data_IF_022752758741
#
_entry.id   IF_022752758741
#
_cell.length_a   1.000
_cell.length_b   1.000
_cell.length_c   1.000
_cell.angle_alpha   90.00
_cell.angle_beta   90.00
_cell.angle_gamma   90.00
#
_symmetry.space_group_name_H-M   'P 1'
#
loop_
_entity.id
_entity.type
_entity.pdbx_description
1 polymer ?
#
# COMPACT_ATOMS: atom_id res chain seq x y z
N UNK A 1 6.03 2.30 -18.13
CA UNK A 1 6.27 3.16 -17.17
C UNK A 1 5.42 2.96 -15.96
N UNK A 2 5.76 3.07 -14.74
CA UNK A 2 5.88 3.18 -12.99
C UNK A 2 3.99 3.49 -12.64
N UNK A 3 3.39 2.52 -12.39
CA UNK A 3 2.48 3.30 -11.63
C UNK A 3 1.53 2.30 -10.55
N UNK A 4 0.82 2.96 -9.76
CA UNK A 4 0.52 2.53 -8.87
C UNK A 4 -1.17 2.41 -9.32
N UNK A 5 -2.10 1.12 -9.02
CA UNK A 5 -2.83 0.32 -9.54
C UNK A 5 -3.82 -0.27 -8.76
N UNK A 6 -5.00 -0.60 -8.60
CA UNK A 6 -5.87 -1.49 -7.78
C UNK A 6 -6.95 -1.96 -8.96
N UNK A 7 -7.09 -3.02 -8.19
CA UNK A 7 -8.42 -3.98 -9.39
C UNK A 7 -9.15 -4.22 -7.87
N UNK A 8 -10.81 -3.94 -8.64
CA UNK A 8 -12.04 -3.79 -7.68
C UNK A 8 -12.65 -4.74 -8.36
N UNK A 9 -13.81 -4.98 -7.76
CA UNK A 9 -14.78 -5.86 -7.81
C UNK A 9 -15.38 -6.20 -6.70
N UNK A 10 -16.89 -5.99 -7.22
CA UNK A 10 -17.96 -5.91 -5.63
C UNK A 10 -18.83 -7.30 -5.63
N UNK A 11 -18.01 -8.54 -6.29
CA UNK A 11 -18.23 -9.78 -5.69
C UNK A 11 -19.97 -10.10 -5.73
N UNK A 12 -20.60 -9.96 -6.89
CA UNK A 12 -22.02 -9.65 -7.04
C UNK A 12 -22.73 -8.98 -6.13
N UNK A 13 -22.35 -7.73 -5.88
CA UNK A 13 -23.29 -7.19 -5.32
C UNK A 13 -23.80 -5.87 -6.64
N UNK A 14 -24.90 -6.25 -6.34
CA UNK A 14 -25.84 -4.61 -7.44
C UNK A 14 -25.32 -3.71 -7.74
N UNK A 15 -24.90 -2.91 -6.64
CA UNK A 15 -24.16 -1.55 -6.71
C UNK A 15 -23.53 -1.47 -7.86
N UNK A 16 -22.37 -2.43 -7.33
CA UNK A 16 -21.40 -2.15 -7.83
C UNK A 16 -21.38 -2.95 -9.41
N UNK A 17 -22.72 -3.78 -9.96
CA UNK A 17 -22.63 -3.83 -11.30
C UNK A 17 -23.15 -3.02 -11.84
N UNK A 18 -24.06 -2.05 -11.54
CA UNK A 18 -24.39 -0.61 -11.89
C UNK A 18 -23.27 0.17 -12.33
N UNK A 19 -22.47 0.53 -11.14
CA UNK A 19 -21.32 1.43 -11.40
C UNK A 19 -20.82 1.31 -12.73
N UNK A 20 -20.35 -0.38 -12.96
CA UNK A 20 -20.04 -0.86 -14.43
C UNK A 20 -20.66 -0.55 -15.05
N UNK A 21 -22.19 -0.60 -15.48
CA UNK A 21 -23.23 -0.43 -16.31
C UNK A 21 -23.41 1.67 -16.59
N UNK A 22 -23.17 2.04 -15.41
CA UNK A 22 -22.75 3.92 -16.08
C UNK A 22 -21.15 3.96 -16.05
N UNK A 23 -20.11 3.39 -15.95
CA UNK A 23 -18.95 3.45 -16.94
C UNK A 23 -19.05 3.22 -18.37
N UNK A 24 -19.96 2.25 -18.77
CA UNK A 24 -19.85 2.09 -19.85
C UNK A 24 -21.04 2.96 -20.83
N UNK A 25 -22.06 3.17 -20.06
CA UNK A 25 -22.63 4.79 -20.76
C UNK A 25 -21.96 5.84 -20.85
N UNK A 26 -20.92 6.41 -19.88
CA UNK A 26 -19.82 7.11 -20.38
C UNK A 26 -19.45 6.99 -21.55
N UNK A 27 -19.17 5.76 -22.02
CA UNK A 27 -17.59 5.27 -22.99
C UNK A 27 -18.41 5.71 -24.42
N UNK A 28 -20.06 5.40 -24.04
CA UNK A 28 -21.02 5.32 -24.98
C UNK A 28 -21.61 6.75 -25.39
N UNK A 29 -21.93 7.45 -24.15
CA UNK A 29 -21.78 9.00 -24.55
C UNK A 29 -20.51 9.76 -25.12
N UNK A 30 -19.39 9.24 -24.88
CA UNK A 30 -18.18 10.05 -25.40
C UNK A 30 -17.96 9.44 -27.00
N UNK A 31 -18.74 8.15 -27.37
CA UNK A 31 -18.11 8.00 -28.23
C UNK A 31 -18.88 8.87 -29.40
N UNK A 32 -19.92 9.54 -29.35
CA UNK A 32 -20.46 10.23 -30.18
C UNK A 32 -19.82 11.66 -30.51
N UNK A 33 -18.55 11.45 -29.75
CA UNK A 33 -17.50 12.97 -30.20
C UNK A 33 -16.32 12.22 -31.24
N UNK A 34 -16.67 11.10 -31.54
CA UNK A 34 -15.40 10.59 -32.08
C UNK A 34 -16.28 10.07 -33.68
N UNK A 35 -15.63 10.07 -34.72
CA UNK A 35 -15.54 9.09 -35.71
C UNK A 35 -15.80 7.49 -35.42
N UNK A 36 -17.29 7.34 -35.89
CA UNK A 36 -17.53 5.65 -35.38
C UNK A 36 -15.93 4.51 -35.32
N UNK A 37 -16.48 4.20 -34.34
CA UNK A 37 -14.99 2.83 -34.38
C UNK A 37 -13.84 4.03 -34.19
N UNK A 38 -13.65 4.97 -33.53
CA UNK A 38 -12.12 5.43 -33.02
C UNK A 38 -11.89 5.18 -31.54
N UNK A 39 -13.24 5.43 -31.08
CA UNK A 39 -12.99 4.93 -29.61
C UNK A 39 -12.86 3.90 -29.96
N UNK A 40 -11.99 3.05 -28.52
CA UNK A 40 -11.65 1.36 -28.00
C UNK A 40 -13.42 1.32 -27.49
N UNK A 41 -13.66 0.02 -27.24
CA UNK A 41 -14.15 -0.36 -26.24
C UNK A 41 -13.88 -0.75 -25.28
N UNK A 42 -14.19 -0.16 -24.25
CA UNK A 42 -13.73 -0.15 -22.86
C UNK A 42 -15.13 -1.87 -21.93
N UNK A 43 -13.95 -2.83 -21.59
CA UNK A 43 -14.74 -3.96 -21.16
C UNK A 43 -13.82 -4.43 -19.54
N UNK A 44 -14.90 -4.69 -18.64
CA UNK A 44 -14.44 -5.23 -17.71
C UNK A 44 -13.72 -6.35 -17.60
N UNK A 45 -12.94 -6.48 -16.84
CA UNK A 45 -12.41 -8.04 -16.68
C UNK A 45 -13.10 -8.86 -15.44
N UNK A 46 -12.27 -9.79 -15.50
CA UNK A 46 -13.00 -10.79 -14.52
C UNK A 46 -11.74 -10.97 -13.41
N UNK A 47 -12.54 -11.10 -12.15
CA UNK A 47 -11.89 -11.89 -10.73
C UNK A 47 -12.77 -12.91 -10.47
N UNK A 48 -12.42 -14.85 -10.22
CA UNK A 48 -13.07 -15.27 -10.05
C UNK A 48 -14.54 -15.26 -10.43
N UNK A 49 -14.51 -14.93 -11.39
CA UNK A 49 -15.99 -15.18 -11.94
C UNK A 49 -16.56 -13.99 -11.90
N UNK A 50 -16.44 -13.47 -11.18
CA UNK A 50 -16.97 -11.43 -11.31
C UNK A 50 -16.77 -10.79 -11.72
N UNK A 51 -17.44 -9.64 -12.36
CA UNK A 51 -17.00 -8.63 -12.90
C UNK A 51 -15.68 -7.94 -12.14
N UNK A 52 -15.11 -7.27 -12.81
CA UNK A 52 -13.80 -5.92 -11.96
C UNK A 52 -13.36 -5.15 -13.07
N UNK A 53 -13.03 -4.05 -12.46
CA UNK A 53 -12.04 -3.19 -12.95
C UNK A 53 -11.05 -2.83 -12.93
N UNK A 54 -9.91 -2.32 -13.43
CA UNK A 54 -8.53 -1.54 -12.28
C UNK A 54 -8.21 -0.49 -13.21
N UNK A 55 -8.11 0.06 -12.00
CA UNK A 55 -7.76 1.74 -12.16
C UNK A 55 -6.37 2.20 -11.39
N UNK A 56 -6.26 2.93 -12.13
CA UNK A 56 -4.29 3.35 -12.18
C UNK A 56 -4.45 4.87 -12.26
N UNK A 57 -3.21 5.07 -11.42
CA UNK A 57 -2.34 6.31 -11.86
C UNK A 57 -0.86 6.07 -12.06
N UNK A 58 -0.48 7.20 -12.58
CA UNK A 58 1.14 6.66 -13.16
C UNK A 58 1.74 7.70 -11.75
N UNK A 59 2.90 7.38 -11.08
CA UNK A 59 4.04 8.18 -10.33
C UNK A 59 4.37 9.20 -11.08
N UNK A 60 4.59 8.94 -12.56
CA UNK A 60 5.42 10.36 -13.24
C UNK A 60 4.71 10.73 -14.13
N UNK A 61 4.60 11.60 -14.91
CA UNK A 61 4.18 12.06 -16.35
C UNK A 61 5.67 12.63 -16.97
N UNK A 62 6.01 12.40 -18.84
CA UNK A 62 6.98 12.69 -18.97
C UNK A 62 6.70 14.01 -19.43
N UNK A 63 7.90 15.40 -19.34
CA UNK A 63 7.70 16.68 -19.57
C UNK A 63 7.36 16.49 -21.06
N UNK A 64 6.32 17.11 -21.58
CA UNK A 64 6.11 17.18 -23.30
C UNK A 64 7.34 18.61 -23.21
N UNK A 65 7.95 18.58 -24.45
CA UNK A 65 8.62 19.75 -24.98
C UNK A 65 8.23 21.07 -24.74
N UNK A 66 8.59 21.78 -23.86
CA UNK A 66 7.87 23.36 -23.58
C UNK A 66 6.34 23.34 -22.63
N UNK A 67 6.32 22.27 -21.66
CA UNK A 67 5.82 22.38 -20.50
C UNK A 67 6.72 22.39 -19.43
N UNK A 68 6.08 23.52 -18.72
CA UNK A 68 6.70 23.61 -17.18
C UNK A 68 5.74 22.76 -16.39
N UNK A 69 6.02 22.13 -15.95
CA UNK A 69 5.40 21.71 -14.93
C UNK A 69 5.98 21.49 -13.74
N UNK A 70 5.24 22.24 -12.71
CA UNK A 70 5.54 22.31 -11.28
C UNK A 70 5.89 20.83 -10.59
N UNK A 71 7.39 20.25 -10.40
CA UNK A 71 7.71 19.02 -9.43
C UNK A 71 7.15 19.06 -8.17
N UNK A 72 6.43 18.35 -8.07
CA UNK A 72 6.06 18.45 -6.45
C UNK A 72 7.28 17.17 -6.08
N UNK A 73 7.55 16.72 -4.89
CA UNK A 73 8.15 16.10 -3.84
C UNK A 73 7.42 14.28 -3.48
N UNK A 74 7.60 13.79 -3.68
CA UNK A 74 6.61 12.31 -3.30
C UNK A 74 6.63 12.54 -1.84
N UNK A 75 5.18 12.22 -1.37
CA UNK A 75 5.20 11.76 0.16
C UNK A 75 6.25 11.07 0.74
N UNK A 76 6.33 10.83 1.87
CA UNK A 76 7.68 10.10 2.70
C UNK A 76 6.42 8.72 3.24
N UNK A 77 5.34 8.76 2.81
CA UNK A 77 4.62 7.57 2.96
C UNK A 77 3.95 6.25 1.91
N UNK A 78 4.94 7.65 0.75
CA UNK A 78 4.49 7.06 -0.66
C UNK A 78 5.82 6.38 -0.62
N UNK A 79 6.86 7.27 -1.13
CA UNK A 79 8.34 6.89 -0.73
C UNK A 79 9.35 6.89 0.29
N UNK A 80 9.14 5.99 1.15
CA UNK A 80 9.77 6.39 2.45
C UNK A 80 11.54 6.42 1.88
N UNK A 81 12.14 6.12 0.88
CA UNK A 81 13.56 5.70 0.72
C UNK A 81 14.20 6.52 -0.27
N UNK A 82 13.11 7.35 -0.83
CA UNK A 82 13.34 8.00 -1.67
C UNK A 82 13.87 7.34 -3.11
N UNK A 83 13.59 6.44 -3.28
CA UNK A 83 13.34 5.35 -4.31
C UNK A 83 12.99 5.51 -5.69
N UNK A 84 11.33 6.18 -5.37
CA UNK A 84 10.97 6.92 -6.44
C UNK A 84 11.21 8.09 -6.91
N UNK A 85 11.48 9.19 -6.15
CA UNK A 85 12.58 10.25 -6.25
C UNK A 85 13.56 10.26 -6.91
N UNK A 86 14.05 9.30 -6.79
CA UNK A 86 15.57 9.45 -7.50
C UNK A 86 15.39 8.81 -8.78
N UNK A 87 14.19 8.20 -8.95
CA UNK A 87 14.02 7.31 -10.59
C UNK A 87 13.41 8.80 -11.43
N UNK A 88 13.26 9.97 -10.85
CA UNK A 88 12.50 10.86 -11.57
C UNK A 88 13.85 11.35 -12.22
N UNK A 89 14.11 10.81 -13.29
CA UNK A 89 15.29 11.71 -14.23
C UNK A 89 14.64 12.96 -14.97
N UNK A 90 15.80 13.76 -15.75
CA UNK A 90 14.97 14.99 -16.33
C UNK A 90 13.90 15.21 -17.33
N UNK A 91 13.45 13.78 -17.52
CA UNK A 91 12.21 14.25 -18.63
C UNK A 91 11.42 13.37 -17.79
N UNK A 92 11.16 13.24 -16.87
CA UNK A 92 9.62 12.67 -16.21
C UNK A 92 9.92 13.40 -14.95
N UNK A 93 8.46 13.88 -14.59
CA UNK A 93 8.24 14.47 -13.40
C UNK A 93 7.32 14.08 -12.40
N UNK A 94 6.72 14.46 -11.26
CA UNK A 94 5.95 13.95 -10.22
C UNK A 94 5.29 15.27 -10.09
N UNK A 95 3.48 15.06 -10.66
CA UNK A 95 2.77 16.38 -10.55
C UNK A 95 1.55 16.05 -9.61
N UNK A 96 1.14 17.29 -9.42
CA UNK A 96 -0.62 17.56 -8.56
C UNK A 96 -1.50 16.07 -9.55
N UNK A 97 -1.24 15.95 -10.57
CA UNK A 97 -2.24 15.24 -11.43
C UNK A 97 -1.78 13.45 -11.21
N UNK A 98 -0.55 13.44 -11.01
CA UNK A 98 -0.19 11.89 -9.98
C UNK A 98 -0.45 11.35 -8.93
N UNK A 99 -0.68 12.48 -8.22
CA UNK A 99 -1.13 12.26 -6.63
C UNK A 99 -1.97 11.44 -6.68
N UNK A 100 -1.91 10.12 -5.18
CA UNK A 100 -3.24 9.65 -4.63
C UNK A 100 -3.23 9.59 -3.40
N UNK A 101 -4.56 9.68 -3.10
CA UNK A 101 -4.59 9.88 -1.55
C UNK A 101 -5.24 8.56 -0.92
N UNK A 102 -4.72 8.44 0.37
CA UNK A 102 -5.06 7.00 1.03
C UNK A 102 -6.03 7.52 2.41
N UNK A 103 -7.00 7.14 2.45
CA UNK A 103 -7.35 7.04 4.01
C UNK A 103 -7.97 6.04 4.22
N UNK A 104 -8.09 6.04 5.72
CA UNK A 104 -8.75 5.28 6.60
C UNK A 104 -10.09 5.49 7.15
N UNK A 105 -11.27 4.75 7.14
CA UNK A 105 -11.98 4.99 7.92
C UNK A 105 -11.90 5.03 9.09
N UNK A 106 -11.18 5.74 10.09
CA UNK A 106 -11.24 5.64 11.59
C UNK A 106 -12.69 6.82 11.95
N UNK A 107 -14.09 6.62 13.17
CA UNK A 107 -14.17 7.71 13.57
C UNK A 107 -13.79 8.91 14.69
N UNK A 108 -12.50 8.32 14.77
CA UNK A 108 -11.75 9.41 15.57
C UNK A 108 -10.29 10.42 14.76
N UNK A 109 -9.82 9.85 13.84
CA UNK A 109 -8.70 10.33 13.16
C UNK A 109 -8.72 10.69 11.74
N UNK A 110 -8.76 11.57 11.59
CA UNK A 110 -8.46 12.65 9.93
C UNK A 110 -6.73 12.14 9.99
N UNK A 111 -6.06 10.80 9.78
CA UNK A 111 -4.90 10.74 9.17
C UNK A 111 -4.79 10.35 7.90
N UNK A 112 -4.02 10.85 7.08
CA UNK A 112 -3.32 10.23 5.67
C UNK A 112 -2.68 9.23 5.95
N UNK A 113 -2.85 7.83 5.12
CA UNK A 113 -2.22 6.65 5.78
C UNK A 113 -1.66 6.07 4.58
N UNK A 114 -0.30 5.29 4.94
CA UNK A 114 0.70 4.62 3.93
C UNK A 114 -0.41 4.01 3.28
N UNK A 115 -0.06 3.56 1.82
CA UNK A 115 -0.72 2.78 0.92
C UNK A 115 -0.06 1.03 1.25
N UNK A 116 1.02 0.92 1.96
CA UNK A 116 1.60 -0.61 2.06
C UNK A 116 0.48 -1.09 3.06
N UNK A 117 -0.49 -0.53 3.88
CA UNK A 117 -1.97 -1.11 4.88
C UNK A 117 -2.83 -1.61 3.83
N UNK A 118 -2.68 -1.31 2.69
CA UNK A 118 -4.15 -2.03 1.92
C UNK A 118 -3.92 -3.34 1.11
N UNK A 119 -4.53 -4.47 1.55
CA UNK A 119 -3.89 -5.44 1.09
C UNK A 119 -5.42 -6.37 0.09
N UNK A 120 -5.30 -7.22 -0.23
CA UNK A 120 -6.29 -8.28 -1.11
C UNK A 120 -7.28 -8.47 0.05
N UNK A 121 -8.71 -8.27 -0.55
CA UNK A 121 -9.35 -8.70 0.36
C UNK A 121 -9.99 -7.48 1.31
N UNK A 122 -9.42 -6.39 1.48
CA UNK A 122 -9.56 -5.10 1.76
C UNK A 122 -11.20 -4.50 0.96
N UNK A 123 -11.87 -3.89 2.31
CA UNK A 123 -13.43 -3.42 1.71
C UNK A 123 -12.93 -2.05 1.49
N UNK A 124 -13.08 -1.12 -0.10
CA UNK A 124 -12.73 -0.34 -0.37
C UNK A 124 -13.67 0.89 -0.72
N UNK A 125 -13.61 2.14 -0.55
CA UNK A 125 -13.71 3.08 -1.34
C UNK A 125 -12.79 3.68 -2.64
N UNK A 126 -13.05 3.84 -3.73
CA UNK A 126 -12.20 4.24 -4.42
C UNK A 126 -12.65 5.36 -5.48
N UNK A 127 -12.15 6.75 -5.37
CA UNK A 127 -12.45 7.94 -5.98
C UNK A 127 -11.38 7.51 -7.54
N UNK A 128 -11.81 7.99 -8.38
CA UNK A 128 -11.31 8.30 -9.74
C UNK A 128 -12.02 8.96 -10.90
N UNK A 129 -10.86 9.26 -11.61
CA UNK A 129 -11.14 10.26 -12.77
C UNK A 129 -11.41 9.35 -14.05
N UNK A 130 -11.99 9.87 -15.11
CA UNK A 130 -12.55 9.24 -15.88
C UNK A 130 -12.01 10.39 -17.43
N UNK A 131 -10.74 9.84 -17.83
CA UNK A 131 -10.17 10.11 -19.46
C UNK A 131 -10.08 9.19 -20.48
N UNK A 132 -10.54 10.15 -21.82
CA UNK A 132 -10.13 9.81 -22.98
C UNK A 132 -8.96 10.13 -23.82
N UNK A 133 -7.77 9.13 -24.20
CA UNK A 133 -6.82 9.92 -24.84
C UNK A 133 -6.46 9.28 -26.03
N UNK A 134 -5.66 9.88 -26.85
CA UNK A 134 -4.93 9.21 -28.40
C UNK A 134 -4.38 8.14 -27.83
N UNK A 135 -4.75 6.87 -28.40
CA UNK A 135 -4.01 5.70 -28.56
C UNK A 135 -3.00 5.95 -29.17
N UNK A 136 -2.16 4.85 -29.74
CA UNK A 136 -1.01 4.76 -30.84
C UNK A 136 -1.83 4.36 -32.06
N UNK A 137 -1.72 5.66 -33.21
CA UNK A 137 -2.84 5.82 -34.30
C UNK A 137 -3.60 6.50 -33.68
N UNK A 138 -4.66 6.22 -34.92
CA UNK A 138 -5.91 6.98 -34.59
C UNK A 138 -7.32 6.52 -33.81
N UNK A 139 -7.04 5.68 -33.26
CA UNK A 139 -7.89 5.30 -31.99
C UNK A 139 -7.75 6.18 -31.02
N UNK A 140 -9.22 6.15 -29.95
CA UNK A 140 -8.96 6.78 -28.64
C UNK A 140 -9.04 5.39 -27.65
N UNK A 141 -8.68 5.64 -26.17
CA UNK A 141 -9.56 5.10 -25.66
C UNK A 141 -9.64 5.69 -23.90
N UNK A 142 -10.40 4.93 -23.44
CA UNK A 142 -10.85 5.39 -22.07
C UNK A 142 -10.16 4.69 -20.88
N UNK A 143 -9.31 5.67 -20.13
CA UNK A 143 -9.10 4.89 -18.69
C UNK A 143 -9.62 5.69 -17.57
N UNK A 144 -9.64 4.65 -16.70
CA UNK A 144 -9.51 5.42 -15.04
C UNK A 144 -8.55 5.33 -14.53
N UNK A 145 -8.43 6.47 -14.11
CA UNK A 145 -7.15 7.01 -13.40
C UNK A 145 -7.46 7.10 -11.67
N UNK A 146 -6.46 6.70 -11.17
CA UNK A 146 -6.77 6.50 -9.59
C UNK A 146 -6.66 7.98 -9.00
N UNK A 147 -7.50 8.25 -7.85
CA UNK A 147 -7.55 9.96 -7.21
C UNK A 147 -7.18 9.75 -5.77
N UNK A 148 -7.95 8.72 -5.25
CA UNK A 148 -7.88 8.32 -3.70
C UNK A 148 -8.47 6.47 -3.39
N UNK A 149 -8.20 6.48 -2.66
CA UNK A 149 -8.24 4.89 -2.03
C UNK A 149 -8.95 5.24 -0.19
N UNK A 150 -10.00 4.60 0.34
CA UNK A 150 -10.34 5.01 1.23
C UNK A 150 -10.84 3.25 1.95
N UNK A 151 -9.87 3.26 2.82
CA UNK A 151 -10.37 1.80 3.66
C UNK A 151 -11.44 2.22 4.52
N UNK A 152 -12.66 1.14 4.21
CA UNK A 152 -13.78 1.28 4.72
C UNK A 152 -13.71 -0.32 5.79
N UNK A 153 -13.49 -1.52 5.42
CA UNK A 153 -12.78 -2.68 6.61
C UNK A 153 -11.86 -3.13 5.88
N UNK A 154 -11.33 -3.58 6.98
CA UNK A 154 -9.76 -4.57 6.51
C UNK A 154 -10.41 -6.15 7.75
N UNK A 155 -11.37 -6.15 8.62
CA UNK A 155 -11.47 -7.32 9.42
C UNK A 155 -11.51 -8.35 8.79
N UNK A 156 -12.33 -8.50 7.80
CA UNK A 156 -12.04 -9.87 7.28
C UNK A 156 -11.03 -10.05 6.09
N UNK A 157 -9.93 -9.38 5.92
CA UNK A 157 -8.27 -10.13 5.61
C UNK A 157 -7.45 -10.41 6.93
N UNK A 158 -8.05 -9.57 7.98
CA UNK A 158 -7.36 -9.84 9.38
C UNK A 158 -7.86 -11.09 10.02
N UNK A 159 -9.31 -11.48 9.98
CA UNK A 159 -9.32 -12.62 10.53
C UNK A 159 -9.07 -13.78 9.51
N UNK A 160 -8.97 -13.81 8.58
CA UNK A 160 -9.00 -15.00 7.08
C UNK A 160 -7.16 -15.31 8.12
N UNK A 161 -6.31 -14.53 7.63
CA UNK A 161 -5.03 -14.35 8.48
C UNK A 161 -4.91 -15.20 9.91
N UNK A 162 -5.58 -14.58 11.01
CA UNK A 162 -5.82 -15.59 11.81
C UNK A 162 -5.97 -16.67 12.35
N UNK A 163 -7.03 -17.04 11.22
CA UNK A 163 -7.16 -18.98 10.86
C UNK A 163 -6.12 -19.15 10.42
N UNK A 164 -5.99 -19.04 9.39
CA UNK A 164 -4.53 -19.55 8.62
C UNK A 164 -3.62 -19.61 9.62
N UNK A 165 -3.19 -18.89 10.68
CA UNK A 165 -1.85 -18.90 11.17
C UNK A 165 -2.25 -19.97 12.81
N UNK A 166 -3.44 -19.97 13.21
CA UNK A 166 -4.38 -21.20 13.94
C UNK A 166 -4.26 -22.33 13.44
N UNK A 167 -4.14 -22.65 11.74
CA UNK A 167 -4.14 -23.99 11.27
C UNK A 167 -2.72 -24.49 10.78
N UNK A 168 -1.35 -22.89 10.75
CA UNK A 168 -0.22 -23.52 10.80
C UNK A 168 0.67 -23.94 11.73
N UNK A 169 -0.04 -24.56 13.03
CA UNK A 169 0.71 -24.94 14.03
C UNK A 169 1.78 -26.27 13.43
N UNK A 170 3.20 -26.08 13.91
CA UNK A 170 4.09 -26.81 13.21
C UNK A 170 4.37 -28.58 13.44
N UNK A 171 4.54 -28.87 12.58
CA UNK A 171 4.91 -30.35 12.64
C UNK A 171 5.60 -30.55 13.85
N UNK A 172 5.84 -31.46 14.87
CA UNK A 172 6.94 -31.38 15.83
C UNK A 172 8.23 -31.22 15.40
N UNK A 173 8.09 -29.58 16.01
CA UNK A 173 10.18 -29.72 16.49
C UNK A 173 10.03 -29.30 17.63
N UNK A 174 11.29 -29.80 18.67
CA UNK A 174 11.10 -29.68 19.96
C UNK A 174 11.34 -28.60 20.84
N UNK A 175 10.67 -28.52 21.97
CA UNK A 175 10.61 -27.05 22.75
C UNK A 175 11.99 -26.17 22.47
N UNK A 176 11.98 -25.03 21.61
CA UNK A 176 12.65 -24.06 21.06
C UNK A 176 12.57 -23.00 22.63
N UNK A 177 12.90 -22.77 23.52
CA UNK A 177 13.44 -22.42 24.57
C UNK A 177 13.82 -20.76 24.29
N UNK A 178 12.66 -20.15 24.29
CA UNK A 178 12.83 -18.63 23.72
C UNK A 178 13.27 -17.95 25.30
N UNK A 179 14.55 -17.99 25.17
CA UNK A 179 15.13 -16.99 26.64
C UNK A 179 14.70 -15.47 25.74
N UNK A 180 13.41 -15.05 26.58
CA UNK A 180 13.47 -13.92 26.73
C UNK A 180 14.48 -13.40 27.91
N UNK A 181 14.70 -11.93 27.59
CA UNK A 181 16.08 -11.13 28.10
C UNK A 181 15.00 -10.04 28.86
N UNK A 182 14.35 -10.04 30.13
CA UNK A 182 13.43 -9.48 31.02
C UNK A 182 14.57 -8.44 31.34
N UNK A 183 14.97 -6.95 30.96
CA UNK A 183 15.48 -6.06 31.19
C UNK A 183 14.77 -5.13 32.20
N UNK A 184 14.69 -5.68 33.85
CA UNK A 184 14.31 -4.37 34.74
C UNK A 184 15.29 -4.33 36.07
N UNK A 185 16.28 -3.96 36.03
CA UNK A 185 16.66 -3.67 37.42
C UNK A 185 16.56 -2.19 37.53
N UNK A 186 15.63 -1.91 37.99
CA UNK A 186 15.57 -0.61 38.67
C UNK A 186 16.83 -0.48 39.65
N UNK A 187 17.27 0.71 39.09
CA UNK A 187 18.29 1.02 40.69
C UNK A 187 16.92 2.14 41.48
N UNK A 188 17.19 1.66 42.81
CA UNK A 188 17.72 2.29 44.22
C UNK A 188 17.00 1.30 45.57
N UNK A 189 18.27 1.45 46.03
CA UNK A 189 18.61 1.61 47.66
C UNK A 189 17.40 1.10 48.41
N UNK A 190 18.51 -0.58 49.70
CA UNK A 190 18.75 0.26 50.96
C UNK A 190 19.55 -0.61 51.25
N UNK A 191 20.76 -0.07 52.36
CA UNK A 191 21.47 -0.70 52.92
C UNK A 191 20.85 -1.72 53.89
N UNK A 192 21.47 -3.08 54.63
CA UNK A 192 21.69 -3.46 56.01
C UNK A 192 23.11 -4.45 56.02
N UNK A 193 23.66 -4.15 56.63
CA UNK A 193 25.12 -4.45 57.05
C UNK A 193 24.82 -5.64 57.71
N UNK A 194 25.57 -6.99 56.99
CA UNK A 194 25.87 -7.97 58.71
C UNK A 194 27.61 -8.23 57.85
N UNK A 195 28.36 -8.25 58.77
CA UNK A 195 29.69 -8.68 58.79
C UNK A 195 30.60 -10.22 59.28
N UNK A 196 31.45 -10.43 59.00
CA UNK A 196 32.32 -11.00 59.01
C UNK A 196 32.53 -12.80 58.13
N UNK A 197 33.78 -12.76 58.01
CA UNK A 197 35.02 -12.67 58.22
C UNK A 197 36.23 -12.96 57.00
N UNK A 198 37.42 -11.95 57.24
CA UNK A 198 38.72 -12.91 56.41
C UNK A 198 39.82 -13.76 57.17
N UNK A 199 40.18 -14.07 56.07
CA UNK A 199 42.47 -15.08 56.57
C UNK A 199 42.55 -14.74 55.43
N UNK A 200 43.55 -13.82 54.79
CA UNK A 200 45.11 -13.81 54.56
C UNK A 200 45.75 -14.78 53.83
N UNK A 201 46.61 -13.88 52.57
CA UNK A 201 47.79 -14.66 51.74
C UNK A 201 48.73 -15.35 52.56
N UNK A 202 49.89 -15.06 51.91
CA UNK A 202 50.32 -15.00 50.61
C UNK A 202 51.74 -15.77 49.91
N UNK A 203 52.15 -15.24 48.69
CA UNK A 203 53.65 -15.71 47.89
C UNK A 203 54.35 -16.92 48.32
N UNK A 204 55.17 -17.33 47.03
CA UNK A 204 56.55 -17.91 46.97
C UNK A 204 57.56 -18.42 47.97
N UNK A 205 57.86 -19.56 48.01
CA UNK A 205 59.27 -19.85 46.80
C UNK A 205 59.47 -21.40 47.02
N UNK A 206 60.26 -21.65 46.28
CA UNK A 206 61.87 -22.69 46.28
C UNK A 206 61.64 -24.21 45.86
N UNK A 207 62.83 -23.96 44.79
CA UNK A 207 63.57 -24.99 43.97
C UNK A 207 64.44 -26.10 44.31
N UNK A 208 64.25 -27.41 44.70
CA UNK A 208 65.61 -28.01 44.57
C UNK A 208 64.97 -29.76 44.06
#
# INVERSE_FOLDING_TARGET
MLSQSVMLTGLGCPAFDEAIATLQEIRLTGEREFKNGMLDKWTPSTYRGFPAFTVSNRYFQTAKEGGQYEAITFDKDVDPVGILQRLAKTDVAHTEANVVQYFKANVDDEGKRRPQLFRIGDIVEVQCSIIIFKARGARHRMKLVLRAIAMLDCNMTLDAKRMSSKHSAPEETGPKRLKRKIGFTDEDSCDDVVTKQAKEGPMMDESA
#
